data_IF_398830180633
#
_entry.id   IF_398830180633
#
_cell.length_a   1.000
_cell.length_b   1.000
_cell.length_c   1.000
_cell.angle_alpha   90.00
_cell.angle_beta   90.00
_cell.angle_gamma   90.00
#
_symmetry.space_group_name_H-M   'P 1'
#
loop_
_entity.id
_entity.type
_entity.pdbx_description
1 polymer ?
#
# COMPACT_ATOMS: atom_id res chain seq x y z
N UNK A 1 -9.07 -31.51 0.72
CA UNK A 1 -9.16 -31.29 -0.32
C UNK A 1 -8.41 -30.71 -1.28
N UNK A 2 -8.01 -31.01 -2.64
CA UNK A 2 -6.76 -30.83 -3.34
C UNK A 2 -7.26 -29.14 -3.61
N UNK A 3 -6.12 -27.94 -3.13
CA UNK A 3 -6.81 -26.58 -3.65
C UNK A 3 -6.44 -26.49 -5.09
N UNK A 4 -7.20 -26.19 -6.26
CA UNK A 4 -7.34 -26.00 -7.78
C UNK A 4 -6.00 -25.03 -7.78
N UNK A 5 -5.19 -25.86 -8.68
CA UNK A 5 -3.78 -24.96 -9.11
C UNK A 5 -4.53 -23.95 -10.43
N UNK A 6 -3.72 -23.32 -10.42
CA UNK A 6 -3.89 -21.94 -12.09
C UNK A 6 -3.91 -22.88 -13.84
N UNK A 7 -2.95 -23.85 -13.35
CA UNK A 7 -3.22 -25.45 -14.47
C UNK A 7 -4.40 -25.62 -14.43
N UNK A 8 -4.95 -26.01 -13.73
CA UNK A 8 -6.15 -27.00 -13.36
C UNK A 8 -7.53 -26.36 -13.78
N UNK A 9 -7.59 -24.58 -13.96
CA UNK A 9 -8.38 -23.91 -14.31
C UNK A 9 -8.26 -24.07 -15.66
N UNK A 10 -7.24 -23.47 -15.72
CA UNK A 10 -6.69 -23.29 -17.76
C UNK A 10 -7.15 -24.35 -18.46
N UNK A 11 -6.61 -25.69 -17.90
CA UNK A 11 -6.86 -27.04 -18.65
C UNK A 11 -8.31 -27.64 -18.40
N UNK A 12 -9.46 -26.66 -17.52
CA UNK A 12 -10.90 -26.97 -17.53
C UNK A 12 -11.58 -27.07 -19.00
N UNK A 13 -11.98 -28.65 -18.96
CA UNK A 13 -13.10 -28.53 -20.90
C UNK A 13 -14.53 -28.47 -19.71
N UNK A 14 -15.44 -27.72 -19.79
CA UNK A 14 -16.78 -27.63 -19.93
C UNK A 14 -17.44 -28.40 -21.00
N UNK A 15 -18.16 -29.31 -20.73
CA UNK A 15 -19.25 -30.08 -22.08
C UNK A 15 -19.93 -28.75 -22.06
N UNK A 16 -20.60 -29.01 -23.64
CA UNK A 16 -21.51 -28.17 -24.38
C UNK A 16 -22.94 -28.81 -24.50
N UNK A 17 -23.45 -27.85 -23.61
CA UNK A 17 -24.86 -27.85 -23.38
C UNK A 17 -26.23 -27.75 -24.45
N UNK A 18 -26.28 -28.15 -25.72
CA UNK A 18 -27.11 -27.78 -26.63
C UNK A 18 -28.92 -27.37 -26.41
N UNK A 19 -28.92 -28.54 -25.28
CA UNK A 19 -30.97 -28.62 -24.81
C UNK A 19 -31.02 -28.16 -23.79
N UNK A 20 -30.51 -27.68 -22.89
CA UNK A 20 -30.56 -26.77 -21.55
C UNK A 20 -30.21 -25.63 -21.96
N UNK A 21 -30.55 -24.92 -20.66
CA UNK A 21 -30.03 -23.35 -19.92
C UNK A 21 -28.60 -23.74 -19.78
N UNK A 22 -27.82 -22.91 -20.56
CA UNK A 22 -26.18 -22.93 -20.25
C UNK A 22 -26.00 -21.63 -20.22
N UNK A 23 -24.98 -21.33 -19.54
CA UNK A 23 -24.22 -19.95 -19.33
C UNK A 23 -23.37 -20.01 -20.90
N UNK A 24 -22.96 -18.75 -21.03
CA UNK A 24 -22.52 -18.35 -22.55
C UNK A 24 -20.90 -18.65 -22.30
N UNK A 25 -20.70 -19.66 -22.97
CA UNK A 25 -18.91 -20.09 -23.07
C UNK A 25 -18.23 -18.32 -23.50
N UNK A 26 -18.43 -17.58 -23.88
CA UNK A 26 -17.42 -16.51 -23.76
C UNK A 26 -17.58 -15.61 -22.40
N UNK A 27 -18.43 -15.45 -21.58
CA UNK A 27 -18.61 -15.16 -19.91
C UNK A 27 -17.86 -16.45 -18.98
N UNK A 28 -18.06 -17.04 -19.33
CA UNK A 28 -17.46 -18.47 -18.85
C UNK A 28 -15.60 -18.23 -18.59
N UNK A 29 -15.65 -18.45 -19.88
CA UNK A 29 -14.22 -17.46 -19.85
C UNK A 29 -13.79 -16.51 -19.77
N UNK A 30 -13.98 -15.08 -20.00
CA UNK A 30 -13.20 -14.45 -19.63
C UNK A 30 -14.02 -14.17 -17.53
N UNK A 31 -14.52 -15.04 -17.07
CA UNK A 31 -14.60 -15.31 -15.68
C UNK A 31 -13.74 -16.08 -15.27
N UNK A 32 -13.06 -17.09 -16.23
CA UNK A 32 -12.11 -18.37 -15.91
C UNK A 32 -11.04 -17.48 -15.56
N UNK A 33 -10.38 -16.39 -16.78
CA UNK A 33 -9.25 -15.56 -16.90
C UNK A 33 -9.19 -14.84 -15.35
N UNK A 34 -10.27 -14.44 -14.59
CA UNK A 34 -10.62 -13.36 -13.97
C UNK A 34 -10.48 -14.31 -12.42
N UNK A 35 -10.76 -15.70 -12.27
CA UNK A 35 -9.86 -16.32 -11.33
C UNK A 35 -9.00 -16.77 -11.69
N UNK A 36 -7.74 -17.13 -12.31
CA UNK A 36 -6.50 -17.74 -12.83
C UNK A 36 -5.95 -16.34 -12.14
N UNK A 37 -6.04 -15.02 -12.80
CA UNK A 37 -5.43 -13.69 -11.85
C UNK A 37 -5.22 -14.04 -10.80
N UNK A 38 -6.72 -14.03 -10.09
CA UNK A 38 -6.99 -13.98 -8.72
C UNK A 38 -6.05 -15.26 -8.03
N UNK A 39 -6.11 -16.58 -8.56
CA UNK A 39 -5.37 -17.45 -7.89
C UNK A 39 -3.84 -17.47 -7.95
N UNK A 40 -3.53 -16.75 -9.33
CA UNK A 40 -1.76 -16.25 -9.08
C UNK A 40 -1.46 -15.28 -8.03
N UNK A 41 -2.38 -14.09 -8.11
CA UNK A 41 -1.98 -13.50 -7.38
C UNK A 41 -1.97 -13.72 -5.14
N UNK A 42 -3.18 -14.32 -4.97
CA UNK A 42 -3.00 -15.27 -3.95
C UNK A 42 -2.18 -16.47 -3.32
N UNK A 43 -1.58 -16.73 -4.74
CA UNK A 43 -0.20 -17.89 -4.76
C UNK A 43 0.82 -16.72 -4.04
N UNK A 44 1.10 -16.12 -4.97
CA UNK A 44 2.00 -15.22 -4.60
C UNK A 44 2.17 -14.35 -3.36
N UNK A 45 0.74 -13.25 -3.36
CA UNK A 45 0.81 -13.17 -1.24
C UNK A 45 1.09 -14.44 -0.20
N UNK A 46 0.31 -15.41 -0.53
CA UNK A 46 1.11 -16.04 0.10
C UNK A 46 2.03 -16.80 0.60
N UNK A 47 3.03 -16.65 -0.58
CA UNK A 47 4.35 -17.31 -0.43
C UNK A 47 5.11 -15.89 0.00
N UNK A 48 4.87 -14.76 -0.42
CA UNK A 48 5.89 -13.56 0.46
C UNK A 48 5.39 -13.59 2.04
N UNK A 49 3.88 -14.28 2.66
CA UNK A 49 3.43 -14.55 4.08
C UNK A 49 4.33 -15.12 4.41
N UNK A 50 4.80 -16.40 3.98
CA UNK A 50 4.96 -17.18 4.52
C UNK A 50 6.42 -17.06 4.81
N UNK A 51 6.91 -16.35 3.85
CA UNK A 51 9.02 -16.02 3.52
C UNK A 51 8.80 -14.49 4.95
N UNK A 52 8.03 -13.95 4.89
CA UNK A 52 7.72 -13.24 6.14
C UNK A 52 7.71 -13.29 7.34
N UNK A 53 6.52 -14.48 7.80
CA UNK A 53 6.34 -15.25 8.98
C UNK A 53 8.44 -16.20 9.10
N UNK A 54 8.59 -16.46 8.33
CA UNK A 54 10.12 -17.31 8.74
C UNK A 54 10.52 -16.79 8.99
N UNK A 55 10.90 -15.44 8.22
CA UNK A 55 11.88 -14.48 8.71
C UNK A 55 12.02 -13.98 9.92
N UNK A 56 10.50 -13.80 10.25
CA UNK A 56 10.00 -13.01 11.85
C UNK A 56 10.38 -14.15 13.06
N UNK A 57 10.16 -15.07 12.80
CA UNK A 57 10.43 -16.37 12.96
C UNK A 57 11.90 -16.92 13.63
N UNK A 58 12.85 -16.46 12.16
CA UNK A 58 14.07 -16.63 12.85
C UNK A 58 14.53 -15.39 13.12
N UNK A 59 13.96 -14.22 13.65
CA UNK A 59 14.49 -13.09 14.17
C UNK A 59 14.00 -13.63 15.58
N UNK A 60 13.10 -13.48 16.10
CA UNK A 60 12.86 -14.08 17.25
C UNK A 60 13.26 -15.46 17.72
N UNK A 61 14.11 -16.59 17.12
CA UNK A 61 14.82 -17.42 17.41
C UNK A 61 16.10 -17.23 17.68
N UNK A 62 16.71 -15.78 16.52
CA UNK A 62 18.52 -14.92 17.19
C UNK A 62 17.92 -14.04 18.41
N UNK A 63 17.30 -13.84 18.68
CA UNK A 63 16.64 -13.05 19.75
C UNK A 63 16.45 -14.18 21.41
N UNK A 64 15.96 -14.80 21.12
CA UNK A 64 15.58 -15.84 22.53
C UNK A 64 16.81 -16.76 22.30
N UNK A 65 17.86 -16.93 21.33
CA UNK A 65 18.71 -17.78 21.64
C UNK A 65 20.01 -16.96 22.16
N UNK A 66 19.98 -15.79 22.05
CA UNK A 66 20.21 -14.45 22.38
C UNK A 66 20.14 -14.05 23.74
N UNK A 67 18.87 -14.17 24.34
CA UNK A 67 18.89 -14.62 25.80
C UNK A 67 18.72 -15.53 26.21
N UNK A 68 19.14 -16.47 25.45
CA UNK A 68 19.80 -18.42 26.38
C UNK A 68 21.22 -17.95 26.81
N UNK A 69 22.11 -17.06 26.17
CA UNK A 69 23.47 -17.25 26.31
C UNK A 69 23.91 -16.58 28.07
N UNK A 70 22.82 -16.31 28.60
CA UNK A 70 22.55 -16.50 30.01
C UNK A 70 21.83 -16.91 30.79
N UNK A 71 21.54 -18.07 30.55
CA UNK A 71 21.36 -18.82 31.66
C UNK A 71 21.08 -20.40 31.28
N UNK A 72 22.23 -20.99 32.18
CA UNK A 72 22.46 -22.46 32.89
C UNK A 72 23.08 -22.33 33.97
N UNK A 73 22.90 -23.31 34.88
CA UNK A 73 21.64 -23.68 35.42
C UNK A 73 21.64 -24.04 37.42
N UNK A 74 20.50 -24.32 37.47
CA UNK A 74 19.99 -25.16 38.59
C UNK A 74 19.94 -24.85 39.79
N UNK A 75 18.67 -24.82 40.83
CA UNK A 75 18.16 -25.49 42.26
C UNK A 75 16.45 -25.34 42.15
N UNK A 76 15.93 -26.15 42.15
CA UNK A 76 14.31 -26.31 42.50
C UNK A 76 13.82 -26.57 44.08
N UNK A 77 13.14 -25.69 44.41
CA UNK A 77 12.54 -26.39 46.06
C UNK A 77 11.44 -25.34 46.08
N UNK A 78 9.67 -26.21 45.64
CA UNK A 78 8.65 -26.29 46.34
C UNK A 78 7.87 -25.46 47.17
N UNK A 79 7.24 -24.40 47.20
CA UNK A 79 5.73 -24.43 47.63
C UNK A 79 4.84 -23.67 47.67
N UNK A 80 3.83 -23.97 47.19
CA UNK A 80 1.88 -22.75 46.71
C UNK A 80 1.71 -22.25 48.19
N UNK A 81 1.22 -21.32 48.38
CA UNK A 81 0.17 -20.97 49.15
C UNK A 81 -0.71 -19.64 48.63
N UNK A 82 -1.92 -19.72 48.69
CA UNK A 82 -3.14 -18.91 48.12
C UNK A 82 -3.47 -17.50 48.92
N UNK A 83 -3.54 -16.63 48.01
CA UNK A 83 -4.58 -15.94 48.16
C UNK A 83 -5.27 -15.23 49.14
N UNK A 84 -4.99 -13.74 49.42
CA UNK A 84 -5.95 -12.42 49.93
C UNK A 84 -6.60 -12.52 51.42
N UNK A 85 -6.82 -11.86 51.90
CA UNK A 85 -6.78 -10.27 51.36
C UNK A 85 -6.13 -9.35 52.34
N UNK A 86 -6.11 -8.38 52.06
CA UNK A 86 -5.60 -6.42 52.87
C UNK A 86 -5.89 -5.88 54.50
N UNK A 87 -5.18 -5.31 54.67
CA UNK A 87 -4.09 -3.91 54.21
C UNK A 87 -3.11 -3.58 54.97
N UNK A 88 -1.88 -3.47 54.26
CA UNK A 88 -0.93 -2.37 54.64
C UNK A 88 -0.36 -1.48 53.30
N UNK A 89 -0.08 -0.41 53.58
CA UNK A 89 0.10 0.75 53.19
C UNK A 89 1.54 0.38 52.27
N UNK A 90 1.90 0.65 50.72
CA UNK A 90 2.79 1.67 50.28
C UNK A 90 2.60 1.73 49.05
N UNK A 91 2.04 2.98 48.49
CA UNK A 91 2.13 3.32 46.96
C UNK A 91 3.50 3.82 47.04
N UNK A 92 4.05 3.52 45.45
CA UNK A 92 4.91 4.62 45.06
C UNK A 92 4.21 4.82 44.11
N UNK A 93 3.89 6.39 43.86
CA UNK A 93 3.19 7.05 42.86
C UNK A 93 4.31 8.20 42.81
N UNK A 94 5.00 7.99 42.30
CA UNK A 94 5.68 9.81 41.75
C UNK A 94 5.39 11.13 42.18
N UNK A 95 6.11 11.46 42.26
CA UNK A 95 5.46 13.16 42.58
C UNK A 95 6.64 13.75 42.76
N UNK A 96 6.36 15.53 41.96
CA UNK A 96 7.49 16.29 41.68
C UNK A 96 7.20 17.12 43.02
N UNK A 97 9.10 17.59 43.42
CA UNK A 97 8.71 18.57 44.44
C UNK A 97 9.85 19.95 43.85
N UNK A 98 8.87 20.62 43.56
CA UNK A 98 9.53 21.99 42.97
C UNK A 98 9.83 23.13 44.68
N UNK A 99 10.82 23.58 45.24
CA UNK A 99 10.88 24.49 45.93
C UNK A 99 11.14 23.57 47.47
N UNK A 100 12.09 24.16 48.00
CA UNK A 100 12.58 25.63 49.26
C UNK A 100 14.25 25.36 48.70
N UNK A 101 15.00 26.82 49.24
CA UNK A 101 15.61 27.21 50.18
C UNK A 101 17.47 28.26 49.22
N UNK A 102 17.40 29.31 49.95
CA UNK A 102 18.69 29.86 49.46
C UNK A 102 19.74 29.45 50.35
N UNK A 103 21.32 29.38 49.96
CA UNK A 103 22.00 29.48 51.09
C UNK A 103 22.46 28.27 52.01
N UNK A 104 23.37 27.57 52.04
CA UNK A 104 24.48 28.14 52.40
C UNK A 104 26.08 27.87 52.05
N UNK A 105 27.22 28.16 52.55
CA UNK A 105 28.20 27.97 52.72
C UNK A 105 29.55 27.29 51.80
N UNK A 106 29.88 28.04 51.10
CA UNK A 106 31.65 28.09 51.52
C UNK A 106 32.03 26.92 52.25
N UNK A 107 32.74 25.90 51.44
CA UNK A 107 33.72 24.75 51.71
C UNK A 107 35.40 25.38 50.30
N UNK A 108 35.65 26.40 50.28
CA UNK A 108 36.87 26.43 49.42
C UNK A 108 37.84 24.86 49.25
N UNK A 109 37.82 24.30 48.40
CA UNK A 109 38.82 23.05 48.49
C UNK A 109 40.06 24.11 47.58
N UNK A 110 41.15 23.93 47.51
CA UNK A 110 41.90 23.98 47.28
C UNK A 110 41.75 23.54 45.74
N UNK A 111 41.13 23.79 44.57
CA UNK A 111 41.17 23.20 43.57
C UNK A 111 42.77 23.94 42.77
N UNK A 112 43.35 23.34 42.66
CA UNK A 112 44.55 23.08 41.89
C UNK A 112 44.51 24.08 40.49
N UNK A 113 44.87 24.93 40.37
CA UNK A 113 44.81 26.10 39.57
C UNK A 113 45.10 25.39 38.01
N UNK A 114 45.53 24.61 38.07
CA UNK A 114 45.63 23.95 36.65
C UNK A 114 44.19 23.54 36.22
N UNK A 115 43.70 22.45 37.23
CA UNK A 115 42.31 21.79 37.08
C UNK A 115 41.19 22.45 36.69
N UNK A 116 40.76 23.65 37.32
CA UNK A 116 40.25 24.33 37.13
C UNK A 116 39.90 25.18 36.00
N UNK A 117 41.55 25.39 35.18
CA UNK A 117 41.74 25.88 33.98
C UNK A 117 41.60 24.43 32.41
N UNK A 118 41.77 23.98 33.10
CA UNK A 118 41.43 22.21 32.22
C UNK A 118 40.09 22.00 31.90
N UNK A 119 39.86 22.12 33.02
CA UNK A 119 37.69 21.98 33.05
C UNK A 119 36.84 23.28 32.18
N UNK A 120 37.91 24.45 32.05
CA UNK A 120 37.03 25.30 31.18
C UNK A 120 37.75 25.17 30.14
N UNK A 121 38.89 24.63 29.52
CA UNK A 121 39.35 24.26 28.13
C UNK A 121 38.25 22.96 27.74
N UNK A 122 37.78 22.33 28.52
CA UNK A 122 37.15 21.26 28.39
C UNK A 122 35.69 21.91 28.14
N UNK A 123 35.51 22.78 28.76
CA UNK A 123 33.55 23.21 28.45
C UNK A 123 34.00 23.93 26.97
N UNK A 124 35.07 24.85 26.89
CA UNK A 124 35.07 25.22 25.19
C UNK A 124 35.25 24.13 24.49
N UNK A 125 35.67 23.39 24.79
CA UNK A 125 36.13 21.85 23.44
C UNK A 125 34.47 21.90 23.60
N UNK A 126 34.20 21.50 24.32
CA UNK A 126 32.92 20.74 24.47
C UNK A 126 31.16 21.71 23.98
N UNK A 127 31.20 22.33 24.36
CA UNK A 127 30.71 23.74 23.39
C UNK A 127 31.09 23.97 21.85
N UNK A 128 32.51 24.01 21.16
CA UNK A 128 32.75 24.22 20.41
C UNK A 128 32.10 22.99 19.31
N UNK A 129 32.62 21.23 19.69
CA UNK A 129 32.15 20.55 18.99
C UNK A 129 30.50 19.98 19.30
N UNK A 130 29.82 20.48 20.23
CA UNK A 130 28.33 20.10 19.96
C UNK A 130 27.90 21.62 19.09
N UNK A 131 28.54 22.77 18.79
CA UNK A 131 27.97 23.71 17.52
C UNK A 131 28.36 23.10 16.59
N UNK A 132 29.72 22.00 16.06
CA UNK A 132 30.37 21.58 15.28
C UNK A 132 28.76 21.05 14.69
N UNK A 133 28.18 19.63 15.38
CA UNK A 133 27.59 18.51 16.00
C UNK A 133 26.37 19.19 15.25
N UNK A 134 25.76 20.49 15.78
CA UNK A 134 24.56 21.05 15.24
C UNK A 134 24.36 21.49 13.89
N UNK A 135 25.68 22.20 13.65
CA UNK A 135 25.99 22.78 12.04
C UNK A 135 25.57 21.49 10.92
N UNK A 136 26.55 20.51 11.24
CA UNK A 136 26.29 18.93 10.37
C UNK A 136 25.34 18.47 10.39
N UNK A 137 24.16 18.64 11.67
CA UNK A 137 22.91 18.07 11.63
C UNK A 137 21.65 18.80 10.56
N UNK A 138 22.05 20.41 10.91
CA UNK A 138 21.16 21.44 10.44
C UNK A 138 21.54 20.82 8.34
N UNK A 139 22.84 20.81 8.48
CA UNK A 139 23.12 20.75 6.94
C UNK A 139 22.17 19.72 6.23
N UNK A 140 22.82 18.51 7.39
CA UNK A 140 22.27 17.29 6.73
C UNK A 140 20.53 17.03 6.63
N UNK A 141 19.86 17.63 7.52
CA UNK A 141 18.54 17.83 7.16
C UNK A 141 18.01 18.61 6.66
N UNK A 142 19.08 19.85 6.07
CA UNK A 142 18.40 20.17 4.73
C UNK A 142 18.31 19.83 3.52
N UNK A 143 19.46 18.79 3.43
CA UNK A 143 20.04 18.16 1.87
C UNK A 143 19.09 17.30 2.61
N UNK A 144 18.68 16.28 3.32
CA UNK A 144 17.31 15.05 2.79
C UNK A 144 16.14 15.69 2.89
N UNK A 145 16.01 16.94 3.22
CA UNK A 145 14.67 18.02 2.92
C UNK A 145 14.47 18.44 1.83
N UNK A 146 15.74 18.79 0.64
CA UNK A 146 15.52 19.13 -0.58
C UNK A 146 16.03 17.72 -1.27
N UNK A 147 16.32 16.78 -1.32
CA UNK A 147 15.78 15.42 -1.30
C UNK A 147 14.80 14.85 -1.67
N UNK A 148 13.68 14.98 -0.29
CA UNK A 148 12.96 14.62 -0.58
C UNK A 148 11.86 15.49 -1.48
N UNK A 149 11.67 16.78 -1.29
CA UNK A 149 10.84 17.67 -2.46
C UNK A 149 11.43 17.26 -3.48
N UNK A 150 12.66 17.41 -4.10
CA UNK A 150 12.75 17.08 -5.78
C UNK A 150 12.46 15.78 -5.58
N UNK A 151 12.36 14.18 -4.89
CA UNK A 151 11.64 13.14 -5.79
C UNK A 151 10.06 13.82 -5.31
N UNK A 152 9.56 14.29 -4.22
CA UNK A 152 8.32 14.92 -4.52
C UNK A 152 7.54 15.54 -5.86
N UNK A 153 8.48 16.67 -6.02
CA UNK A 153 8.21 17.17 -7.16
C UNK A 153 8.66 16.29 -8.79
N UNK A 154 9.41 15.35 -8.37
CA UNK A 154 9.48 14.13 -9.71
C UNK A 154 8.10 13.68 -9.36
N UNK A 155 7.62 12.78 -8.81
CA UNK A 155 6.47 11.80 -8.49
C UNK A 155 5.43 12.59 -8.97
N UNK A 156 5.34 13.98 -8.70
CA UNK A 156 4.05 14.62 -8.97
C UNK A 156 4.02 15.21 -10.18
N UNK A 157 4.92 15.71 -11.32
CA UNK A 157 5.72 15.59 -12.30
C UNK A 157 4.97 14.32 -13.01
N UNK A 158 5.66 12.79 -13.24
CA UNK A 158 4.96 11.72 -13.32
C UNK A 158 3.37 11.75 -13.18
N UNK A 159 3.07 11.90 -12.21
CA UNK A 159 1.68 11.30 -12.12
C UNK A 159 0.88 12.27 -12.88
N UNK A 160 0.72 14.00 -13.40
CA UNK A 160 0.70 15.12 -14.19
C UNK A 160 0.68 13.93 -15.71
N UNK A 161 1.46 14.27 -16.16
CA UNK A 161 2.21 13.32 -17.66
C UNK A 161 1.48 12.57 -17.61
N UNK A 162 0.92 11.29 -16.99
CA UNK A 162 0.38 10.08 -16.80
C UNK A 162 -1.27 10.45 -16.84
N UNK A 163 -1.80 11.37 -16.24
CA UNK A 163 -2.72 11.43 -15.84
C UNK A 163 -2.88 12.23 -17.52
N UNK A 164 -2.26 13.58 -18.12
CA UNK A 164 -2.58 13.80 -19.19
C UNK A 164 -2.36 13.06 -20.46
N UNK A 165 -1.69 11.74 -20.55
CA UNK A 165 -1.60 11.14 -21.64
C UNK A 165 -2.96 9.94 -21.66
N UNK A 166 -3.38 9.71 -20.14
CA UNK A 166 -4.63 8.63 -20.10
C UNK A 166 -5.95 10.02 -20.35
N UNK A 167 -5.68 11.01 -20.23
CA UNK A 167 -6.91 11.91 -20.91
C UNK A 167 -6.83 12.13 -22.30
N UNK A 168 -5.74 12.47 -22.64
CA UNK A 168 -5.17 12.31 -24.22
C UNK A 168 -6.15 11.36 -25.05
N UNK A 169 -5.60 9.71 -24.49
CA UNK A 169 -6.47 8.49 -25.14
C UNK A 169 -7.81 8.56 -24.93
N UNK A 170 -8.14 8.80 -24.06
CA UNK A 170 -9.93 8.69 -23.55
C UNK A 170 -10.61 10.01 -24.38
N UNK A 171 -9.71 10.36 -24.65
CA UNK A 171 -10.70 11.84 -25.81
C UNK A 171 -10.30 11.17 -27.08
N UNK A 172 -9.49 10.37 -27.52
CA UNK A 172 -9.52 9.76 -29.01
C UNK A 172 -10.42 8.48 -28.77
N UNK A 173 -10.06 7.98 -27.69
CA UNK A 173 -11.61 7.16 -27.97
C UNK A 173 -12.97 7.35 -27.48
N UNK A 174 -13.39 8.53 -27.23
CA UNK A 174 -14.57 9.66 -27.01
C UNK A 174 -14.49 9.63 -28.79
N UNK A 175 -13.85 10.56 -29.33
CA UNK A 175 -14.10 10.92 -30.10
C UNK A 175 -14.59 9.85 -31.78
N UNK A 176 -13.53 8.83 -31.14
CA UNK A 176 -13.41 7.12 -32.48
C UNK A 176 -14.93 7.08 -32.33
N UNK A 177 -15.80 6.33 -31.07
CA UNK A 177 -17.39 6.24 -30.64
C UNK A 177 -18.05 7.34 -31.02
N UNK A 178 -18.20 8.52 -30.75
CA UNK A 178 -18.62 9.16 -31.63
C UNK A 178 -18.94 9.59 -33.08
N UNK A 179 -17.61 9.18 -33.77
CA UNK A 179 -17.50 8.55 -35.12
C UNK A 179 -17.90 7.94 -36.02
N UNK A 180 -18.18 6.79 -34.58
CA UNK A 180 -18.96 5.51 -35.23
C UNK A 180 -20.55 5.34 -34.82
N UNK A 181 -20.84 6.02 -34.00
CA UNK A 181 -22.27 6.26 -33.20
C UNK A 181 -23.30 7.27 -34.90
N UNK A 182 -22.12 8.17 -35.11
CA UNK A 182 -23.14 8.55 -36.15
C UNK A 182 -22.59 8.13 -37.69
N UNK A 183 -21.68 7.56 -38.27
CA UNK A 183 -21.67 5.98 -39.06
C UNK A 183 -23.34 5.20 -39.13
N UNK A 184 -23.02 4.77 -37.89
CA UNK A 184 -24.19 4.27 -37.73
C UNK A 184 -25.87 4.83 -38.12
N UNK A 185 -25.83 6.03 -37.49
CA UNK A 185 -26.72 6.94 -37.61
C UNK A 185 -27.73 7.16 -39.19
N UNK A 186 -26.32 7.47 -39.82
CA UNK A 186 -26.30 7.62 -41.47
C UNK A 186 -26.30 6.51 -42.07
N UNK A 187 -25.97 5.27 -41.37
CA UNK A 187 -26.76 4.55 -42.36
C UNK A 187 -27.63 3.60 -41.80
N UNK A 188 -28.54 3.75 -40.85
CA UNK A 188 -29.96 3.35 -40.77
C UNK A 188 -30.38 3.86 -40.96
N UNK A 189 -30.63 5.44 -41.36
CA UNK A 189 -31.29 6.57 -42.02
C UNK A 189 -31.40 5.97 -43.82
N UNK A 190 -30.17 5.63 -44.37
CA UNK A 190 -30.27 5.48 -45.46
C UNK A 190 -30.62 4.04 -45.80
N UNK A 191 -30.47 2.80 -45.29
CA UNK A 191 -30.89 1.32 -45.37
C UNK A 191 -32.47 1.65 -45.24
N UNK A 192 -32.99 2.44 -44.14
CA UNK A 192 -34.47 3.08 -43.81
C UNK A 192 -35.14 3.55 -45.14
N UNK A 193 -34.06 4.66 -45.52
CA UNK A 193 -34.77 5.25 -47.07
C UNK A 193 -34.43 4.18 -48.08
N UNK A 194 -33.48 3.34 -48.19
CA UNK A 194 -33.79 2.38 -49.33
C UNK A 194 -34.68 1.44 -49.12
N UNK A 195 -35.14 0.65 -48.12
CA UNK A 195 -36.01 -0.13 -47.29
C UNK A 195 -37.67 0.84 -48.01
N UNK A 196 -37.60 1.93 -48.03
CA UNK A 196 -38.73 2.53 -48.49
C UNK A 196 -38.96 2.95 -49.43
N UNK A 197 -37.92 3.27 -50.86
CA UNK A 197 -37.91 3.24 -51.96
C UNK A 197 -37.66 1.91 -52.57
N UNK A 198 -37.63 1.03 -51.97
CA UNK A 198 -37.54 -0.11 -52.20
C UNK A 198 -39.19 -0.89 -52.76
N UNK A 199 -40.02 -0.67 -51.62
CA UNK A 199 -40.93 -1.14 -51.12
C UNK A 199 -42.17 0.36 -51.91
N UNK A 200 -42.07 0.95 -52.37
CA UNK A 200 -42.59 2.12 -52.80
C UNK A 200 -42.52 1.68 -54.93
N UNK A 201 -41.07 1.24 -55.08
CA UNK A 201 -41.18 0.56 -56.60
C UNK A 201 -41.97 -0.82 -56.36
N UNK A 202 -41.96 -1.50 -55.35
CA UNK A 202 -42.69 -3.09 -55.45
C UNK A 202 -44.08 -2.63 -55.79
N UNK A 203 -44.77 -1.46 -55.12
CA UNK A 203 -46.20 -1.53 -54.62
C UNK A 203 -46.39 -0.28 -56.22
N UNK A 204 -45.43 0.33 -56.54
CA UNK A 204 -46.40 1.13 -58.44
C UNK A 204 -46.10 -0.40 -59.02
N UNK A 205 -45.27 -1.10 -58.59
CA UNK A 205 -45.06 -2.42 -59.89
C UNK A 205 -46.43 -3.33 -60.15
N UNK A 206 -46.95 -3.18 -58.78
CA UNK A 206 -48.07 -3.84 -58.55
C UNK A 206 -49.56 -3.28 -58.62
N UNK A 207 -49.54 -1.84 -58.81
CA UNK A 207 -50.45 -0.92 -59.25
C UNK A 207 -50.22 0.09 -60.46
N UNK A 208 -50.21 -1.04 -62.09
CA UNK A 208 -49.44 -0.50 -63.01
C UNK A 208 -50.90 0.18 -63.77
N UNK A 209 -51.92 -0.09 -63.17
CA UNK A 209 -53.47 0.38 -63.84
C UNK A 209 -54.77 0.75 -62.97
N UNK A 210 -54.61 2.49 -62.18
CA UNK A 210 -55.70 2.69 -61.68
C UNK A 210 -55.50 4.10 -62.12
N UNK A 211 -54.58 4.58 -63.04
CA UNK A 211 -54.91 5.92 -63.93
C UNK A 211 -55.05 6.10 -65.44
N UNK A 212 -56.26 5.15 -65.50
CA UNK A 212 -56.70 5.51 -66.78
C UNK A 212 -58.33 5.22 -66.88
N UNK A 213 -59.56 6.23 -66.41
CA UNK A 213 -60.77 6.37 -66.67
C UNK A 213 -60.95 7.86 -66.59
#
# INVERSE_FOLDING_TARGET
MALLTTEDVLNKKFQYVKFREGYDQVEVDEFLDEVVSTIYTLNVENQDLKEKLEAAERRIAELSSGAEIVEAPVAPAVEVVEEAPAPVEQTVEEAPVATVVETPAETVAPVDTESAAFATNMLTLAQRVHDEYVRDGKEESERIIAEAHAKADEIVADAQNQHETILAKLDEERTRLEGTINELRSFESDYRSSIRGHLETLLSQVNPDTQQD
#
